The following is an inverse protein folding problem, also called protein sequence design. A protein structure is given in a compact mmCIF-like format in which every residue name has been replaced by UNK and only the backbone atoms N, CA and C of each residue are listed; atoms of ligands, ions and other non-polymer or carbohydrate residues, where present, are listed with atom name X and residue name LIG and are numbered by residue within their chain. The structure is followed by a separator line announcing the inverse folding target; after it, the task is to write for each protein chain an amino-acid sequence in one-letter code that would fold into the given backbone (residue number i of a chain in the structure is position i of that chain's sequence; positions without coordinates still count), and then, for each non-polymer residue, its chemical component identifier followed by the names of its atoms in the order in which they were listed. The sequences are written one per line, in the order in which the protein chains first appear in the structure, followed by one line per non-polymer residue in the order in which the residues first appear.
data_IF_009206320260
#
_entry.id   IF_009206320260
#
_cell.length_a   1.000
_cell.length_b   1.000
_cell.length_c   1.000
_cell.angle_alpha   90.00
_cell.angle_beta   90.00
_cell.angle_gamma   90.00
#
_symmetry.space_group_name_H-M   'P 1'
#
loop_
_entity.id
_entity.type
_entity.pdbx_description
1 polymer ?
#
# COMPACT_ATOMS: atom_id res chain seq x y z
N UNK A 1 16.84 10.57 -2.67
CA UNK A 1 17.42 11.81 -1.80
C UNK A 1 19.18 11.26 -1.64
N UNK A 2 20.05 11.62 -1.84
CA UNK A 2 21.78 11.67 -1.26
C UNK A 2 22.01 10.91 -0.53
N UNK A 3 21.29 10.41 0.40
CA UNK A 3 21.19 9.79 1.87
C UNK A 3 21.48 8.46 0.72
N UNK A 4 19.66 7.73 0.67
CA UNK A 4 19.10 6.93 -0.22
C UNK A 4 20.63 6.32 -1.14
N UNK A 5 21.09 7.23 -1.87
CA UNK A 5 21.59 6.79 -2.79
C UNK A 5 22.62 6.36 -3.01
N UNK A 6 23.52 7.22 -1.72
CA UNK A 6 25.17 6.66 -1.77
C UNK A 6 25.03 6.42 -0.48
N UNK A 7 24.50 5.84 0.43
CA UNK A 7 24.61 5.15 1.77
C UNK A 7 23.40 3.79 1.51
N UNK A 8 22.10 4.16 1.93
CA UNK A 8 21.47 3.00 1.98
C UNK A 8 20.73 2.25 1.23
N UNK A 9 20.87 2.39 -0.48
CA UNK A 9 21.05 1.44 -1.46
C UNK A 9 22.31 0.60 -1.68
N UNK A 10 23.56 1.07 -1.23
CA UNK A 10 24.81 0.22 -1.32
C UNK A 10 24.80 -0.73 -0.04
N UNK A 11 24.57 -0.11 1.02
CA UNK A 11 24.28 -1.06 2.52
C UNK A 11 23.46 -2.20 2.01
N UNK A 12 22.18 -2.15 1.34
CA UNK A 12 20.96 -2.73 0.84
C UNK A 12 21.79 -4.05 -0.03
N UNK A 13 22.75 -3.50 -1.13
CA UNK A 13 22.85 -4.26 -2.12
C UNK A 13 23.96 -5.06 -1.55
N UNK A 14 24.74 -4.86 -0.14
CA UNK A 14 25.56 -6.09 0.15
C UNK A 14 26.86 -5.64 -0.30
N UNK A 15 26.92 -4.06 -0.67
CA UNK A 15 28.06 -3.33 -1.09
C UNK A 15 28.31 -2.32 -0.18
N UNK A 16 28.49 -2.45 1.00
CA UNK A 16 28.75 -1.43 2.25
C UNK A 16 30.38 -1.69 2.47
N UNK A 17 30.70 -2.44 2.00
CA UNK A 17 32.36 -2.63 2.84
C UNK A 17 33.07 -1.86 1.65
N UNK A 18 32.54 -1.65 0.21
CA UNK A 18 33.01 -0.67 -0.41
C UNK A 18 33.53 0.50 -0.72
N UNK A 19 32.15 0.79 0.66
CA UNK A 19 32.31 2.31 0.86
C UNK A 19 32.98 2.93 2.21
N UNK A 20 33.81 3.87 1.45
CA UNK A 20 34.58 4.37 2.42
C UNK A 20 34.25 5.70 3.97
N UNK A 21 34.66 5.16 4.89
CA UNK A 21 34.47 5.28 5.92
C UNK A 21 34.01 6.90 6.16
N UNK A 22 34.33 7.84 5.45
CA UNK A 22 33.78 9.41 5.68
C UNK A 22 32.24 9.42 4.89
N UNK A 23 31.81 8.31 4.18
CA UNK A 23 30.59 7.99 3.84
C UNK A 23 29.24 8.19 4.69
N UNK A 24 30.21 7.54 6.39
CA UNK A 24 29.14 7.37 7.70
C UNK A 24 29.64 8.79 8.53
N UNK A 25 30.22 9.94 7.74
CA UNK A 25 29.95 11.25 8.56
C UNK A 25 29.41 11.87 8.76
N UNK A 26 28.03 11.86 8.27
CA UNK A 26 26.56 12.35 8.61
C UNK A 26 25.61 11.81 9.44
N UNK A 27 26.25 10.30 9.59
CA UNK A 27 25.26 9.12 10.41
C UNK A 27 26.33 8.90 11.78
N UNK A 28 27.05 9.23 12.11
CA UNK A 28 28.47 8.49 13.20
C UNK A 28 27.65 8.12 14.69
N UNK A 29 26.73 9.14 15.02
CA UNK A 29 25.61 8.90 16.13
C UNK A 29 24.80 7.85 15.71
N UNK A 30 24.50 7.08 14.61
CA UNK A 30 23.93 5.93 14.17
C UNK A 30 22.46 6.64 13.39
N UNK A 31 22.06 7.81 13.73
CA UNK A 31 20.67 8.78 13.42
C UNK A 31 20.40 8.65 12.06
N UNK A 32 19.52 7.71 11.61
CA UNK A 32 19.41 7.65 9.77
C UNK A 32 18.58 9.12 9.96
N UNK A 33 17.69 9.51 8.38
CA UNK A 33 16.80 10.36 8.26
C UNK A 33 15.51 9.65 8.34
N UNK A 34 14.61 10.51 8.60
CA UNK A 34 13.26 10.11 8.62
C UNK A 34 12.76 9.87 7.49
N UNK A 35 11.96 8.56 7.58
CA UNK A 35 11.17 8.50 6.27
C UNK A 35 11.86 7.61 5.24
N UNK A 36 13.39 6.56 5.28
CA UNK A 36 13.59 6.35 4.27
C UNK A 36 13.08 4.99 4.29
N UNK A 37 12.30 4.42 5.09
CA UNK A 37 11.66 2.67 5.11
C UNK A 37 10.87 2.71 4.41
N UNK A 38 10.35 4.15 2.94
CA UNK A 38 9.87 3.98 1.98
C UNK A 38 10.30 3.00 0.87
N UNK A 39 11.94 3.70 0.92
CA UNK A 39 12.85 2.87 0.28
C UNK A 39 12.99 1.49 -0.10
N UNK A 40 12.51 1.22 1.12
CA UNK A 40 12.87 -0.15 1.49
C UNK A 40 11.65 -1.30 0.82
N UNK A 41 12.06 -1.16 -0.36
CA UNK A 41 10.60 -1.81 -0.95
C UNK A 41 11.35 -3.23 -1.13
N UNK A 42 10.54 -3.96 -1.24
CA UNK A 42 11.31 -5.55 -1.35
C UNK A 42 10.64 -6.67 -1.56
N UNK A 43 9.31 -6.65 -2.63
CA UNK A 43 8.86 -7.41 -3.11
C UNK A 43 8.85 -9.10 -3.03
N UNK A 44 8.75 -9.13 -1.63
CA UNK A 44 8.98 -10.34 -1.13
C UNK A 44 7.99 -11.42 -1.57
N UNK A 45 6.90 -11.14 -1.66
CA UNK A 45 5.61 -12.18 -2.36
C UNK A 45 5.85 -12.93 -2.92
N UNK A 46 5.01 -14.34 -2.87
CA UNK A 46 5.12 -15.25 -4.26
C UNK A 46 4.04 -14.96 -4.81
N UNK A 47 2.79 -14.70 -4.01
CA UNK A 47 1.25 -14.40 -4.28
C UNK A 47 0.88 -13.28 -3.35
N UNK A 48 -0.16 -12.49 -4.28
CA UNK A 48 -0.67 -11.18 -3.98
C UNK A 48 -2.22 -11.57 -4.15
N UNK A 49 -2.52 -10.33 -3.14
CA UNK A 49 -4.25 -10.73 -3.38
C UNK A 49 -4.71 -9.45 -4.73
N UNK A 50 -5.13 -10.15 -5.44
CA UNK A 50 -5.95 -9.51 -6.48
C UNK A 50 -7.37 -9.44 -6.04
N UNK A 51 -7.70 -7.99 -6.19
CA UNK A 51 -9.38 -7.15 -6.19
C UNK A 51 -9.97 -7.58 -7.44
N UNK A 52 -11.17 -8.13 -6.58
CA UNK A 52 -12.68 -8.01 -7.65
C UNK A 52 -13.00 -6.85 -7.05
N UNK A 53 -13.72 -5.83 -8.17
CA UNK A 53 -13.97 -5.08 -7.61
C UNK A 53 -15.80 -5.38 -7.39
N UNK A 54 -16.18 -6.26 -8.32
CA UNK A 54 -17.57 -6.55 -8.14
C UNK A 54 -18.29 -7.43 -6.71
N UNK A 55 -17.30 -8.44 -6.55
CA UNK A 55 -17.32 -9.44 -5.41
C UNK A 55 -17.43 -8.29 -4.38
N UNK A 56 -16.48 -6.96 -4.00
CA UNK A 56 -16.16 -6.76 -2.89
C UNK A 56 -17.50 -6.07 -2.45
N UNK A 57 -17.49 -5.90 -0.77
CA UNK A 57 -18.45 -5.72 0.28
C UNK A 57 -18.13 -4.39 0.66
N UNK A 58 -17.25 -3.66 0.59
CA UNK A 58 -16.72 -2.26 1.27
C UNK A 58 -16.53 -2.42 2.72
N UNK A 59 -15.95 -3.83 3.54
CA UNK A 59 -16.02 -3.98 4.52
C UNK A 59 -14.79 -3.41 5.28
N UNK A 60 -13.86 -3.19 4.21
CA UNK A 60 -12.36 -3.27 4.93
C UNK A 60 -11.72 -4.18 6.09
N UNK A 61 -12.51 -5.50 6.06
CA UNK A 61 -11.30 -6.00 7.15
C UNK A 61 -10.14 -6.24 6.35
N UNK A 62 -10.11 -6.81 5.23
CA UNK A 62 -8.54 -6.97 4.40
C UNK A 62 -7.76 -5.74 4.88
N UNK A 63 -8.36 -5.22 5.02
CA UNK A 63 -7.22 -3.34 5.15
C UNK A 63 -7.21 -3.86 6.55
N UNK A 64 -7.81 -4.03 7.86
CA UNK A 64 -7.86 -4.08 9.09
C UNK A 64 -7.18 -5.11 9.60
N UNK A 65 -6.92 -6.36 9.20
CA UNK A 65 -6.20 -7.39 9.54
C UNK A 65 -4.57 -7.56 8.54
N UNK A 66 -4.31 -6.22 7.77
CA UNK A 66 -3.05 -6.15 6.88
C UNK A 66 -1.62 -5.89 8.36
N UNK A 67 -0.75 -7.16 8.11
CA UNK A 67 0.06 -6.46 9.20
C UNK A 67 1.19 -5.13 8.83
N UNK A 68 1.36 -4.92 7.66
CA UNK A 68 1.93 -4.18 7.01
C UNK A 68 1.00 -2.77 6.50
N UNK A 69 -0.06 -2.93 6.37
CA UNK A 69 -0.78 -1.57 6.00
C UNK A 69 -0.70 -1.76 4.49
N UNK A 70 -0.39 -3.17 3.63
CA UNK A 70 0.03 -2.90 2.25
C UNK A 70 -1.18 -3.32 1.51
N UNK A 71 -2.57 -3.32 2.12
CA UNK A 71 -3.44 -2.95 1.50
C UNK A 71 -4.57 -2.16 2.41
N UNK A 72 -5.18 -1.20 0.79
CA UNK A 72 -5.84 -0.16 1.72
C UNK A 72 -6.71 0.51 0.85
N UNK A 73 -7.73 0.81 1.32
CA UNK A 73 -9.04 1.59 0.73
C UNK A 73 -8.89 2.51 0.44
N UNK A 74 -8.93 3.03 -0.78
CA UNK A 74 -8.82 4.21 -1.35
C UNK A 74 -10.06 5.05 -1.75
N UNK A 75 -10.53 6.42 -1.68
CA UNK A 75 -11.90 7.33 -1.81
C UNK A 75 -11.29 8.17 -3.12
N UNK A 76 -12.41 8.15 -4.00
CA UNK A 76 -11.60 8.39 -5.38
C UNK A 76 -12.97 9.91 -5.77
N UNK A 77 -13.02 10.92 -5.99
CA UNK A 77 -13.74 11.95 -6.72
C UNK A 77 -13.75 11.44 -8.38
N UNK A 78 -14.84 12.05 -9.20
CA UNK A 78 -15.13 11.68 -10.80
C UNK A 78 -13.85 11.87 -11.63
N UNK A 79 -13.21 12.94 -10.91
CA UNK A 79 -11.97 13.94 -11.80
C UNK A 79 -10.65 12.90 -11.05
N UNK A 80 -10.75 12.13 -10.11
CA UNK A 80 -9.31 11.10 -9.63
C UNK A 80 -9.59 10.04 -10.66
N UNK A 81 -10.76 9.31 -10.56
CA UNK A 81 -11.15 8.38 -10.97
C UNK A 81 -10.67 8.56 -12.65
N UNK A 82 -11.32 9.56 -13.30
CA UNK A 82 -10.93 9.89 -14.56
C UNK A 82 -9.63 10.08 -14.75
N UNK A 83 -8.78 10.81 -14.01
CA UNK A 83 -7.14 10.46 -14.57
C UNK A 83 -6.36 8.98 -13.66
N UNK A 84 -7.06 8.36 -13.25
CA UNK A 84 -6.63 7.26 -13.25
C UNK A 84 -5.63 6.11 -14.23
N UNK A 85 -4.59 5.26 -14.34
CA UNK A 85 -4.45 4.50 -15.06
C UNK A 85 -5.85 3.36 -15.67
N UNK A 86 -5.43 2.82 -16.56
CA UNK A 86 -6.36 2.12 -17.18
C UNK A 86 -7.03 1.24 -16.45
N UNK A 87 -5.76 0.38 -15.69
CA UNK A 87 -6.48 -0.96 -15.22
C UNK A 87 -6.60 -0.20 -13.39
N UNK A 88 -7.45 1.21 -13.17
CA UNK A 88 -7.56 1.25 -11.98
C UNK A 88 -9.00 0.73 -11.79
N UNK A 89 -9.28 -0.20 -12.17
CA UNK A 89 -10.27 -0.39 -11.19
C UNK A 89 -11.11 0.15 -9.92
N UNK A 90 -12.65 0.70 -10.18
CA UNK A 90 -13.23 1.12 -9.30
C UNK A 90 -14.62 0.62 -9.31
N UNK A 91 -15.26 0.99 -8.04
CA UNK A 91 -16.67 1.07 -8.31
C UNK A 91 -17.25 1.90 -7.05
N UNK A 92 -18.86 2.73 -7.03
CA UNK A 92 -19.05 3.51 -6.47
C UNK A 92 -18.96 3.36 -4.52
N UNK A 93 -18.81 4.29 -4.11
CA UNK A 93 -18.51 4.07 -2.24
C UNK A 93 -19.49 3.83 -1.91
N UNK A 94 -19.82 2.96 -0.83
CA UNK A 94 -21.38 2.40 0.06
C UNK A 94 -20.62 3.38 1.15
N UNK A 95 -21.71 4.12 1.66
CA UNK A 95 -21.74 4.98 2.68
C UNK A 95 -22.77 6.25 2.44
N UNK A 96 -23.77 6.31 3.47
CA UNK A 96 -24.38 7.60 3.26
C UNK A 96 -23.44 9.12 3.19
N UNK A 97 -22.58 9.09 3.59
CA UNK A 97 -21.23 10.25 3.56
C UNK A 97 -20.06 10.02 2.29
N UNK A 98 -20.43 9.18 1.87
CA UNK A 98 -19.57 8.71 0.66
C UNK A 98 -20.41 8.83 -0.67
N UNK A 99 -21.69 9.29 -0.55
CA UNK A 99 -22.40 9.50 -2.04
C UNK A 99 -21.25 9.96 -3.15
N UNK A 100 -21.84 9.67 -4.30
CA UNK A 100 -21.32 10.90 -5.57
C UNK A 100 -18.73 10.11 -5.07
N UNK A 101 -18.62 9.38 -4.63
CA UNK A 101 -17.63 9.01 -4.80
C UNK A 101 -17.25 7.00 -5.44
N UNK A 102 -16.33 7.13 -6.05
CA UNK A 102 -15.64 5.62 -6.12
C UNK A 102 -14.76 4.90 -5.08
N UNK A 103 -14.75 3.82 -4.87
CA UNK A 103 -13.93 3.00 -4.37
C UNK A 103 -12.88 2.22 -4.57
N UNK A 104 -11.86 2.06 -4.50
CA UNK A 104 -10.97 0.93 -4.59
C UNK A 104 -10.14 0.73 -3.34
N UNK A 105 -10.23 -1.15 -3.47
CA UNK A 105 -9.04 -1.52 -2.35
C UNK A 105 -7.64 -1.74 -3.11
N UNK A 106 -6.55 -0.92 -2.77
CA UNK A 106 -5.65 -0.95 -3.75
C UNK A 106 -4.53 -1.48 -2.79
N UNK A 107 -3.71 -2.33 -3.70
CA UNK A 107 -2.41 -3.00 -2.78
C UNK A 107 -0.76 -2.05 -3.34
N UNK A 108 -0.04 -2.31 -2.22
CA UNK A 108 1.19 -2.18 -2.59
C UNK A 108 1.51 -3.20 -2.34
N UNK A 109 2.16 -3.90 -3.81
CA UNK A 109 2.58 -5.07 -4.18
C UNK A 109 4.26 -5.53 -3.71
N UNK A 110 5.04 -4.21 -3.51
CA UNK A 110 6.41 -4.40 -2.74
C UNK A 110 6.16 -4.48 -1.38
N UNK A 111 5.41 -3.90 -0.64
CA UNK A 111 5.16 -4.25 0.65
C UNK A 111 4.57 -5.32 1.18
N UNK A 112 3.53 -5.89 0.21
CA UNK A 112 2.73 -7.12 0.76
C UNK A 112 3.85 -8.25 1.01
N UNK A 113 3.66 -9.16 2.01
CA UNK A 113 4.10 -10.35 2.11
C UNK A 113 3.74 -11.43 1.83
N UNK A 114 2.35 -11.60 1.11
CA UNK A 114 1.87 -12.74 0.65
C UNK A 114 1.16 -13.99 1.63
N UNK A 115 0.82 -13.22 2.63
CA UNK A 115 0.40 -14.40 3.98
C UNK A 115 -0.93 -14.85 3.71
N UNK A 116 -1.95 -14.13 2.70
CA UNK A 116 -2.98 -14.73 2.28
C UNK A 116 -4.13 -14.22 3.63
N UNK A 117 -3.85 -13.00 4.76
CA UNK A 117 -5.02 -12.67 6.30
C UNK A 117 -6.19 -11.95 5.39
N UNK A 118 -5.91 -11.34 4.48
CA UNK A 118 -6.62 -10.68 3.62
C UNK A 118 -7.53 -11.06 3.08
N UNK A 119 -7.30 -12.17 2.01
CA UNK A 119 -7.95 -13.50 1.24
C UNK A 119 -8.85 -13.85 2.42
N UNK A 120 -7.89 -14.30 3.51
CA UNK A 120 -9.33 -15.28 4.30
C UNK A 120 -10.07 -14.76 4.80
N UNK A 121 -10.00 -13.50 5.69
CA UNK A 121 -10.78 -12.72 6.33
C UNK A 121 -12.18 -12.34 5.65
N UNK A 122 -11.95 -12.03 4.16
CA UNK A 122 -13.15 -11.49 3.08
C UNK A 122 -14.28 -12.50 3.70
N UNK A 123 -15.53 -11.46 4.17
CA UNK A 123 -16.46 -12.30 4.07
C UNK A 123 -17.53 -12.60 2.98
N UNK A 124 -17.02 -11.73 1.62
CA UNK A 124 -17.71 -12.00 1.03
C UNK A 124 -18.38 -13.20 0.22
N UNK A 125 -19.64 -13.66 0.24
CA UNK A 125 -20.12 -14.46 -0.47
C UNK A 125 -19.47 -15.56 -1.61
N UNK A 126 -18.80 -14.88 -2.54
CA UNK A 126 -17.40 -14.88 -3.49
C UNK A 126 -16.27 -14.34 -2.69
N UNK A 127 -15.37 -14.39 -2.73
CA UNK A 127 -14.12 -13.95 -2.22
C UNK A 127 -14.14 -13.08 -3.17
N UNK A 128 -13.59 -11.57 -2.63
CA UNK A 128 -13.49 -10.31 -3.35
C UNK A 128 -11.75 -10.05 -3.52
N UNK A 129 -11.16 -10.91 -2.69
CA UNK A 129 -9.32 -11.23 -2.63
C UNK A 129 -9.15 -12.64 -2.98
N UNK A 130 -8.26 -12.84 -4.52
CA UNK A 130 -7.12 -14.26 -4.65
C UNK A 130 -6.39 -13.94 -4.92
N UNK A 131 -5.88 -15.00 -4.13
CA UNK A 131 -4.39 -15.03 -4.25
C UNK A 131 -3.88 -14.84 -5.82
N UNK A 132 -2.99 -14.75 -6.17
CA UNK A 132 -2.35 -14.34 -7.90
C UNK A 132 -1.00 -14.41 -7.57
N UNK A 133 -0.39 -15.22 -8.81
CA UNK A 133 1.39 -15.27 -9.03
C UNK A 133 1.60 -13.52 -8.79
N UNK A 134 3.06 -13.18 -7.98
CA UNK A 134 3.33 -12.26 -8.11
C UNK A 134 3.46 -11.64 -9.72
N UNK A 135 3.95 -12.29 -10.51
CA UNK A 135 4.29 -12.36 -11.57
C UNK A 135 3.32 -11.52 -12.56
N UNK A 136 2.23 -11.71 -12.67
CA UNK A 136 0.75 -11.44 -12.63
C UNK A 136 0.51 -10.29 -12.63
N UNK A 137 0.85 -9.95 -11.89
CA UNK A 137 0.16 -8.69 -10.96
C UNK A 137 0.76 -7.36 -10.64
N UNK A 138 2.05 -7.92 -10.39
CA UNK A 138 2.68 -6.86 -9.25
C UNK A 138 3.18 -5.31 -9.92
N UNK A 139 3.78 -5.42 -11.27
CA UNK A 139 4.02 -4.15 -11.99
C UNK A 139 2.59 -3.27 -11.85
N UNK A 140 1.43 -4.21 -12.82
CA UNK A 140 -0.04 -2.83 -12.36
C UNK A 140 0.02 -2.41 -10.74
N UNK A 141 0.13 -3.38 -9.93
CA UNK A 141 -0.49 -2.95 -8.87
C UNK A 141 0.54 -2.27 -8.27
N UNK A 142 2.04 -2.03 -9.03
CA UNK A 142 2.52 -0.82 -8.19
C UNK A 142 2.49 0.49 -8.49
N UNK A 143 2.02 0.61 -10.34
CA UNK A 143 1.62 1.42 -10.36
C UNK A 143 0.36 2.35 -10.16
N UNK A 144 -0.54 1.40 -9.93
CA UNK A 144 -1.94 1.86 -9.18
C UNK A 144 -1.52 2.27 -7.17
N UNK A 145 -0.48 1.61 -6.87
CA UNK A 145 -0.36 2.07 -5.89
C UNK A 145 0.41 3.46 -5.99
N UNK A 146 1.45 3.83 -6.99
CA UNK A 146 1.96 5.38 -7.15
C UNK A 146 0.76 6.08 -7.70
N UNK A 147 -0.17 5.75 -7.94
CA UNK A 147 -1.28 6.98 -8.37
C UNK A 147 -2.05 7.20 -7.23
N UNK A 148 -2.08 5.86 -6.15
CA UNK A 148 -3.11 5.87 -5.20
C UNK A 148 -2.99 6.64 -4.13
N UNK A 149 -1.69 7.17 -3.92
CA UNK A 149 -0.50 7.98 -3.54
C UNK A 149 -1.14 9.42 -3.42
N UNK A 150 -1.08 9.69 -4.99
CA UNK A 150 -1.28 11.17 -4.94
C UNK A 150 -2.97 11.68 -4.44
N UNK A 151 -3.66 10.55 -4.43
CA UNK A 151 -5.05 11.27 -4.31
C UNK A 151 -5.01 11.65 -2.48
N UNK A 152 -5.46 12.62 -2.15
CA UNK A 152 -5.58 13.15 -1.03
C UNK A 152 -7.02 12.14 0.01
N UNK A 153 -6.43 12.33 1.21
CA UNK A 153 -7.23 11.49 2.28
C UNK A 153 -8.46 12.35 2.60
N UNK A 154 -9.44 11.32 2.53
CA UNK A 154 -10.98 11.66 2.57
C UNK A 154 -11.55 11.02 3.77
N UNK A 155 -10.88 10.68 4.94
CA UNK A 155 -11.01 10.16 6.24
C UNK A 155 -11.76 10.95 7.11
N UNK A 156 -11.91 12.27 7.09
CA UNK A 156 -13.19 13.28 7.19
C UNK A 156 -14.40 13.00 7.16
N UNK A 157 -14.50 12.25 5.70
CA UNK A 157 -16.18 11.90 5.39
C UNK A 157 -16.45 10.21 6.24
N UNK A 158 -15.31 9.81 7.21
CA UNK A 158 -15.55 8.40 7.66
C UNK A 158 -15.91 8.63 9.17
N UNK A 159 -16.17 7.43 10.01
CA UNK A 159 -16.62 7.28 11.18
C UNK A 159 -15.12 6.46 11.39
N UNK A 160 -14.16 7.53 12.07
CA UNK A 160 -13.00 6.52 12.15
C UNK A 160 -13.00 5.51 13.34
N UNK A 161 -14.04 5.62 14.69
CA UNK A 161 -14.29 4.54 15.41
C UNK A 161 -15.15 3.11 15.16
N UNK A 162 -15.30 3.62 13.86
CA UNK A 162 -15.41 2.14 13.09
C UNK A 162 -14.66 1.04 12.24
N UNK A 163 -14.72 -0.21 12.28
CA UNK A 163 -13.53 -1.13 11.38
C UNK A 163 -13.40 -0.31 9.63
N UNK A 164 -14.88 -0.09 9.27
CA UNK A 164 -14.49 0.02 7.97
C UNK A 164 -13.90 1.50 7.62
N UNK A 165 -14.68 2.89 8.66
CA UNK A 165 -14.23 4.11 8.60
C UNK A 165 -12.63 4.25 9.09
N UNK A 166 -12.29 3.61 10.31
CA UNK A 166 -10.57 3.49 10.08
C UNK A 166 -9.55 3.57 9.21
N UNK A 167 -10.10 2.48 8.53
CA UNK A 167 -8.99 2.54 7.62
C UNK A 167 -8.84 3.16 6.35
N UNK A 168 -9.71 4.01 6.45
CA UNK A 168 -9.22 5.08 5.13
C UNK A 168 -8.48 6.27 5.84
N UNK A 169 -8.23 5.78 6.84
CA UNK A 169 -7.24 7.26 7.71
C UNK A 169 -5.66 6.68 7.61
N UNK A 170 -4.71 7.96 6.90
CA UNK A 170 -4.09 7.42 6.42
C UNK A 170 -2.80 6.73 7.54
N UNK A 171 -1.99 6.14 7.48
CA UNK A 171 -1.32 5.74 8.77
C UNK A 171 -0.10 6.50 8.77
N UNK A 172 0.30 7.61 9.87
CA UNK A 172 1.21 7.63 9.98
C UNK A 172 2.61 7.53 9.47
N UNK A 173 3.13 6.44 9.63
CA UNK A 173 4.41 5.90 8.83
C UNK A 173 4.00 4.32 8.55
N UNK A 174 4.95 4.60 6.81
CA UNK A 174 5.02 3.57 5.93
C UNK A 174 5.73 1.57 6.71
N UNK A 175 5.09 0.74 6.39
CA UNK A 175 6.09 -0.37 6.83
C UNK A 175 6.61 -0.74 5.98
N UNK A 176 8.07 -1.17 6.06
CA UNK A 176 8.72 -1.92 4.86
C UNK A 176 8.13 -3.52 4.90
N UNK A 177 8.47 -4.13 4.20
CA UNK A 177 8.14 -5.48 3.74
C UNK A 177 9.08 -6.30 4.57
N UNK A 178 10.12 -5.72 4.87
CA UNK A 178 11.34 -6.42 5.84
C UNK A 178 10.79 -6.31 7.54
N UNK A 179 10.12 -6.17 7.59
CA UNK A 179 9.99 -5.97 9.60
C UNK A 179 9.40 -7.54 9.89
#
# INVERSE_FOLDING_TARGET
PEFVENLMIPMNSQEGDDLPVSAFEKVVDGTFPSGTSKYEKRGVAIYLPKWDAEKCIQCNQCSFVCPHSAIRPVLLTDEEKNASPTDFATKPAVGKELKGLHYRMQLSSLDCLGCGNCADICPAKEKALTMTAYADIAETEAENWDYSRTIPAKDALTDRHSVKGSQFTEPYIEFSGAC
#
